data_IF_339492239704
#
_entry.id   IF_339492239704
#
_cell.length_a   1.000
_cell.length_b   1.000
_cell.length_c   1.000
_cell.angle_alpha   90.00
_cell.angle_beta   90.00
_cell.angle_gamma   90.00
#
_symmetry.space_group_name_H-M   'P 1'
#
loop_
_entity.id
_entity.type
_entity.pdbx_description
1 polymer ?
#
# COMPACT_ATOMS: atom_id res chain seq x y z
N UNK A 1 14.03 -3.41 -6.58
CA UNK A 1 15.53 -3.97 -7.17
C UNK A 1 15.35 -5.22 -7.18
N UNK A 2 14.73 -6.22 -6.44
CA UNK A 2 14.61 -7.93 -6.89
C UNK A 2 13.76 -8.17 -7.86
N UNK A 3 13.26 -7.53 -8.04
CA UNK A 3 12.04 -7.10 -9.31
C UNK A 3 12.87 -7.09 -10.50
N UNK A 4 14.01 -5.63 -10.87
CA UNK A 4 14.69 -5.85 -11.69
C UNK A 4 15.44 -7.08 -12.08
N UNK A 5 16.26 -7.54 -10.79
CA UNK A 5 17.07 -8.72 -11.51
C UNK A 5 16.22 -9.92 -11.79
N UNK A 6 15.04 -9.91 -11.05
CA UNK A 6 14.35 -11.17 -12.01
C UNK A 6 13.88 -11.52 -13.77
N UNK A 7 13.84 -9.41 -13.94
CA UNK A 7 13.55 -9.00 -15.65
C UNK A 7 14.61 -9.37 -16.29
N UNK A 8 15.71 -9.21 -15.90
CA UNK A 8 17.41 -9.50 -16.44
C UNK A 8 17.25 -10.75 -16.64
N UNK A 9 16.65 -11.69 -16.01
CA UNK A 9 16.93 -13.24 -16.46
C UNK A 9 15.92 -13.72 -17.90
N UNK A 10 15.29 -12.74 -18.16
CA UNK A 10 14.26 -12.76 -19.30
C UNK A 10 15.46 -12.42 -20.63
N UNK A 11 15.89 -13.08 -21.32
CA UNK A 11 16.10 -13.09 -22.86
C UNK A 11 15.40 -11.92 -23.83
N UNK A 12 14.41 -11.65 -23.26
CA UNK A 12 13.55 -10.35 -23.82
C UNK A 12 13.31 -9.22 -23.28
N UNK A 13 14.34 -9.00 -22.20
CA UNK A 13 14.64 -7.82 -21.89
C UNK A 13 16.49 -7.43 -21.80
N UNK A 14 16.76 -6.20 -22.97
CA UNK A 14 17.82 -5.20 -23.49
C UNK A 14 18.43 -4.81 -22.17
N UNK A 15 17.12 -3.81 -21.89
CA UNK A 15 17.81 -2.63 -21.05
C UNK A 15 16.54 -2.38 -19.92
N UNK A 16 17.10 -2.07 -18.90
CA UNK A 16 15.91 -1.44 -17.46
C UNK A 16 16.57 -0.14 -17.10
N UNK A 17 15.53 0.75 -17.29
CA UNK A 17 15.80 1.60 -17.01
C UNK A 17 15.17 2.42 -15.10
N UNK A 18 14.98 2.57 -14.32
CA UNK A 18 14.86 2.72 -13.02
C UNK A 18 14.40 4.34 -12.66
N UNK A 19 13.44 4.66 -11.83
CA UNK A 19 13.21 6.03 -11.70
C UNK A 19 12.63 5.53 -10.43
N UNK A 20 12.88 6.85 -9.53
CA UNK A 20 14.62 7.47 -9.43
C UNK A 20 15.61 6.42 -9.45
N UNK A 21 15.26 5.32 -8.49
CA UNK A 21 16.55 4.27 -8.17
C UNK A 21 17.33 4.51 -7.16
N UNK A 22 18.27 3.44 -7.14
CA UNK A 22 18.90 4.22 -6.07
C UNK A 22 20.47 3.11 -6.59
N UNK A 23 21.42 3.35 -5.18
CA UNK A 23 22.56 2.79 -5.97
C UNK A 23 22.63 1.45 -5.93
N UNK A 24 22.21 1.09 -5.37
CA UNK A 24 21.91 -0.80 -5.57
C UNK A 24 21.46 -1.06 -6.98
N UNK A 25 20.64 -0.49 -7.08
CA UNK A 25 19.58 -1.01 -8.39
C UNK A 25 20.90 -0.03 -9.59
N UNK A 26 21.52 0.84 -9.38
CA UNK A 26 22.74 1.40 -10.32
C UNK A 26 23.65 -0.03 -11.09
N UNK A 27 23.87 -0.57 -10.10
CA UNK A 27 24.93 -1.63 -10.76
C UNK A 27 23.94 -2.74 -11.94
N UNK A 28 22.63 -2.84 -11.64
CA UNK A 28 21.90 -3.90 -12.58
C UNK A 28 20.81 -3.06 -13.66
N UNK A 29 20.44 -1.47 -13.54
CA UNK A 29 19.57 -1.04 -14.59
C UNK A 29 20.31 0.50 -14.24
N UNK A 30 19.78 1.22 -15.42
CA UNK A 30 20.27 2.52 -15.79
C UNK A 30 19.53 3.56 -14.57
N UNK A 31 19.51 4.08 -13.76
CA UNK A 31 18.87 5.25 -12.87
C UNK A 31 19.15 6.32 -13.51
N UNK A 32 17.26 6.97 -13.39
CA UNK A 32 16.82 8.01 -13.93
C UNK A 32 16.51 8.93 -12.82
N UNK A 33 16.87 10.37 -12.98
CA UNK A 33 16.58 11.25 -11.83
C UNK A 33 15.14 12.27 -12.16
N UNK A 34 14.11 11.06 -12.32
CA UNK A 34 12.92 11.41 -11.95
C UNK A 34 11.96 11.04 -11.18
N UNK A 35 11.35 11.87 -9.95
CA UNK A 35 10.47 11.71 -8.97
C UNK A 35 9.28 10.41 -9.35
N UNK A 36 9.47 9.44 -8.55
CA UNK A 36 8.23 8.37 -8.93
C UNK A 36 6.80 8.64 -9.05
N UNK A 37 6.15 10.18 -8.51
CA UNK A 37 5.14 10.82 -8.66
C UNK A 37 4.68 11.53 -9.77
N UNK A 38 6.26 11.95 -10.51
CA UNK A 38 6.10 12.84 -11.53
C UNK A 38 5.69 11.99 -13.16
N UNK A 39 4.39 12.06 -12.84
CA UNK A 39 3.87 11.35 -13.84
C UNK A 39 3.94 11.83 -15.66
N UNK A 40 4.57 13.12 -15.55
CA UNK A 40 4.28 14.07 -17.10
C UNK A 40 5.94 13.48 -17.06
N UNK A 41 6.69 13.69 -16.89
CA UNK A 41 8.14 13.72 -17.05
C UNK A 41 8.52 12.02 -17.25
N UNK A 42 7.71 10.92 -16.30
CA UNK A 42 8.14 9.47 -16.75
C UNK A 42 7.53 9.09 -17.78
N UNK A 43 6.18 9.38 -17.99
CA UNK A 43 5.51 9.66 -19.73
C UNK A 43 6.59 10.15 -20.83
N UNK A 44 7.05 11.16 -20.56
CA UNK A 44 8.07 12.31 -21.73
C UNK A 44 9.04 11.04 -21.86
N UNK A 45 9.74 10.74 -20.71
CA UNK A 45 11.26 9.66 -20.49
C UNK A 45 10.70 8.71 -21.39
N UNK A 46 9.54 7.87 -21.36
CA UNK A 46 9.59 6.69 -22.08
C UNK A 46 9.05 6.54 -23.29
N UNK A 47 8.57 7.73 -23.44
CA UNK A 47 8.32 7.72 -25.30
C UNK A 47 9.71 8.62 -26.08
N UNK A 48 10.83 9.54 -25.22
CA UNK A 48 11.92 9.70 -25.58
C UNK A 48 13.00 8.18 -25.77
N UNK A 49 12.68 7.70 -24.98
CA UNK A 49 13.99 6.46 -25.22
C UNK A 49 12.99 5.42 -25.28
N UNK A 50 12.21 4.59 -25.96
CA UNK A 50 11.71 4.23 -27.22
C UNK A 50 11.06 3.09 -26.01
N UNK A 51 10.63 3.57 -24.44
CA UNK A 51 10.37 2.18 -23.51
C UNK A 51 9.01 1.05 -24.10
N UNK A 52 9.30 -0.25 -24.16
CA UNK A 52 8.38 -0.73 -24.97
C UNK A 52 7.24 -1.44 -23.47
N UNK A 53 7.86 -1.40 -22.40
CA UNK A 53 6.79 -1.82 -20.93
C UNK A 53 7.21 -1.04 -20.09
N UNK A 54 6.04 -0.39 -19.38
CA UNK A 54 6.47 -0.05 -17.82
C UNK A 54 5.99 -1.41 -16.60
N UNK A 55 6.68 -0.95 -15.39
CA UNK A 55 6.78 -1.88 -14.21
C UNK A 55 6.08 -0.40 -13.03
N UNK A 56 4.92 -0.62 -12.81
CA UNK A 56 4.92 0.48 -11.62
C UNK A 56 4.91 -0.51 -10.07
N UNK A 57 5.86 -0.41 -9.47
CA UNK A 57 5.58 -1.39 -8.52
C UNK A 57 5.08 -0.46 -7.48
N UNK A 58 5.46 0.89 -6.57
CA UNK A 58 5.28 1.54 -5.37
C UNK A 58 3.80 1.84 -5.50
N UNK A 59 3.44 1.81 -4.07
CA UNK A 59 1.61 2.30 -3.79
C UNK A 59 1.30 3.71 -4.21
N UNK A 60 2.05 4.41 -3.81
CA UNK A 60 1.68 5.97 -4.19
C UNK A 60 1.72 5.87 -5.54
N UNK A 61 2.87 5.70 -6.67
CA UNK A 61 2.23 6.62 -7.75
C UNK A 61 0.83 5.50 -8.52
N UNK A 62 0.93 3.77 -8.24
CA UNK A 62 -0.39 2.86 -8.23
C UNK A 62 -1.50 4.03 -7.80
N UNK A 63 -1.40 4.22 -7.08
CA UNK A 63 -2.55 5.38 -6.37
C UNK A 63 -2.61 6.13 -7.25
N UNK A 64 -1.54 7.27 -7.59
CA UNK A 64 -1.82 8.56 -8.49
C UNK A 64 -1.72 8.38 -9.77
N UNK A 65 -2.27 6.69 -10.56
CA UNK A 65 -2.89 6.89 -11.84
C UNK A 65 -1.19 6.52 -12.90
N UNK A 66 -0.32 6.73 -11.97
CA UNK A 66 0.70 6.15 -13.48
C UNK A 66 0.71 5.28 -14.18
N UNK A 67 0.19 4.27 -13.82
CA UNK A 67 -0.50 3.11 -14.61
C UNK A 67 -1.25 3.52 -15.78
N UNK A 68 -2.26 4.47 -15.61
CA UNK A 68 -3.52 4.84 -16.39
C UNK A 68 -2.51 6.18 -17.20
N UNK A 69 -1.58 6.67 -16.76
CA UNK A 69 -0.56 7.58 -17.67
C UNK A 69 0.07 6.89 -18.64
N UNK A 70 0.81 5.39 -18.09
CA UNK A 70 1.15 4.94 -19.21
C UNK A 70 0.88 4.31 -20.46
N UNK A 71 -0.48 3.82 -20.55
CA UNK A 71 -1.14 2.96 -20.80
C UNK A 71 -2.19 4.94 -21.72
N UNK A 72 -2.52 5.66 -21.51
CA UNK A 72 -3.17 7.20 -22.13
C UNK A 72 -1.89 7.02 -23.30
N UNK A 73 -0.75 6.66 -23.31
CA UNK A 73 0.27 7.08 -23.75
C UNK A 73 0.99 6.21 -24.31
N UNK A 74 -0.21 5.31 -24.95
CA UNK A 74 0.60 3.81 -25.50
C UNK A 74 1.35 2.78 -25.17
N UNK A 75 1.92 2.87 -23.86
CA UNK A 75 2.93 2.66 -23.10
C UNK A 75 2.22 1.49 -21.98
N UNK A 76 2.51 0.05 -22.36
CA UNK A 76 2.15 -1.11 -22.09
C UNK A 76 2.55 -1.21 -20.12
N UNK A 77 1.91 -1.29 -19.39
CA UNK A 77 2.12 -1.22 -17.76
C UNK A 77 1.61 -2.52 -17.22
N UNK A 78 2.84 -2.36 -16.38
CA UNK A 78 2.52 -3.39 -15.25
C UNK A 78 1.79 -2.50 -13.98
N UNK A 79 0.65 -3.12 -13.42
CA UNK A 79 -0.26 -2.70 -12.51
C UNK A 79 -0.78 -1.85 -12.23
N UNK A 80 -1.89 -2.05 -10.72
CA UNK A 80 -3.34 -1.44 -11.11
C UNK A 80 -3.13 -0.27 -11.74
N UNK A 81 -4.62 0.10 -12.55
CA UNK A 81 -5.08 1.05 -12.59
C UNK A 81 -5.17 2.27 -11.26
N UNK A 82 -5.52 3.08 -11.19
CA UNK A 82 -5.86 4.07 -10.35
C UNK A 82 -7.77 3.82 -9.57
N UNK A 83 -8.15 3.02 -10.38
CA UNK A 83 -9.60 2.97 -9.84
C UNK A 83 -9.43 1.08 -8.79
N UNK A 84 -8.72 0.16 -9.17
CA UNK A 84 -8.27 -0.87 -9.01
C UNK A 84 -7.34 -0.62 -7.52
N UNK A 85 -6.18 0.38 -7.76
CA UNK A 85 -5.10 1.00 -6.81
C UNK A 85 -5.58 1.29 -5.67
N UNK A 86 -7.33 1.57 -5.59
CA UNK A 86 -8.26 2.05 -4.05
C UNK A 86 -8.36 1.02 -3.42
N UNK A 87 -7.95 -0.18 -4.14
CA UNK A 87 -8.51 -1.39 -2.81
C UNK A 87 -7.33 -1.32 -1.36
N UNK A 88 -5.58 -0.78 -1.96
CA UNK A 88 -4.78 -0.53 -1.39
C UNK A 88 -4.68 0.72 -0.92
N UNK A 89 -5.14 1.78 -1.18
CA UNK A 89 -4.98 3.07 -1.01
C UNK A 89 -6.03 3.76 -0.27
N UNK A 90 -6.76 3.09 0.07
CA UNK A 90 -8.56 3.62 0.94
C UNK A 90 -8.44 1.81 1.76
N UNK A 91 -8.02 2.04 3.38
CA UNK A 91 -9.01 1.16 3.85
C UNK A 91 -10.55 1.62 4.06
N UNK A 92 -11.09 2.33 4.50
CA UNK A 92 -11.98 2.24 3.87
C UNK A 92 -12.71 1.72 3.32
N UNK A 93 -12.60 1.82 1.61
CA UNK A 93 -12.79 1.40 0.51
C UNK A 93 -12.85 -0.34 0.50
N UNK A 94 -11.51 -0.82 1.13
CA UNK A 94 -11.39 -2.12 1.09
C UNK A 94 -12.34 -2.66 2.37
N UNK A 95 -12.16 -2.46 3.63
CA UNK A 95 -12.99 -2.52 4.37
C UNK A 95 -14.33 -2.73 3.91
N UNK A 96 -15.16 -1.90 3.39
CA UNK A 96 -16.56 -1.81 2.55
C UNK A 96 -16.66 -2.84 1.57
N UNK A 97 -15.76 -3.33 0.93
CA UNK A 97 -15.85 -3.91 -0.43
C UNK A 97 -16.00 -5.40 0.54
N UNK A 98 -14.68 -5.30 1.50
CA UNK A 98 -14.84 -6.96 2.03
C UNK A 98 -16.16 -7.22 2.59
N UNK A 99 -16.77 -6.53 3.28
CA UNK A 99 -18.27 -6.56 3.91
C UNK A 99 -19.06 -6.77 2.80
N UNK A 100 -19.16 -6.00 2.08
CA UNK A 100 -20.32 -6.04 0.72
C UNK A 100 -20.41 -7.75 0.31
N UNK A 101 -18.93 -8.06 0.07
CA UNK A 101 -19.43 -9.48 -0.73
C UNK A 101 -18.32 -10.39 0.30
N UNK A 102 -18.72 -10.43 1.49
CA UNK A 102 -18.54 -10.92 2.97
C UNK A 102 -17.36 -12.08 2.80
N UNK A 103 -16.09 -10.95 2.50
CA UNK A 103 -14.65 -11.83 2.86
C UNK A 103 -14.46 -11.32 4.25
N UNK A 104 -13.51 -12.45 4.95
CA UNK A 104 -13.45 -12.34 6.17
C UNK A 104 -12.86 -11.49 6.42
N UNK A 105 -12.67 -10.60 7.37
CA UNK A 105 -12.15 -9.29 8.00
C UNK A 105 -12.65 -8.87 9.52
N UNK A 106 -11.23 -8.93 9.81
CA UNK A 106 -11.75 -7.97 11.50
C UNK A 106 -12.65 -7.02 11.48
N UNK A 107 -13.68 -6.76 12.44
CA UNK A 107 -14.89 -6.62 13.15
C UNK A 107 -14.49 -4.85 12.91
N UNK A 108 -14.77 -3.87 12.38
CA UNK A 108 -14.37 -2.67 12.09
C UNK A 108 -15.61 -1.42 12.11
N UNK A 109 -15.50 -0.32 12.33
CA UNK A 109 -16.11 0.73 12.15
C UNK A 109 -15.39 1.97 11.53
N UNK A 110 -16.54 2.90 10.76
CA UNK A 110 -15.23 3.97 9.94
C UNK A 110 -15.72 5.21 10.63
N UNK A 111 -15.04 6.33 11.19
CA UNK A 111 -14.80 7.80 11.49
C UNK A 111 -14.53 8.83 11.09
N UNK A 112 -15.14 9.73 10.61
CA UNK A 112 -14.38 10.72 9.96
C UNK A 112 -14.35 12.08 10.82
N UNK A 113 -15.19 12.12 12.45
CA UNK A 113 -14.90 12.62 13.78
C UNK A 113 -14.39 12.29 14.74
N UNK A 114 -13.50 13.05 14.78
CA UNK A 114 -12.64 12.19 16.31
C UNK A 114 -13.67 12.09 17.05
N UNK A 115 -14.84 13.30 17.87
CA UNK A 115 -15.32 13.05 18.87
C UNK A 115 -16.68 11.73 18.56
N UNK A 116 -16.86 10.75 17.23
CA UNK A 116 -17.70 10.10 17.48
C UNK A 116 -17.14 8.70 17.68
N UNK A 117 -15.77 8.73 17.52
CA UNK A 117 -14.73 7.95 17.45
C UNK A 117 -14.69 7.56 18.62
N UNK A 118 -14.35 8.19 19.78
CA UNK A 118 -14.19 8.26 21.12
C UNK A 118 -15.25 7.76 21.38
N UNK A 119 -16.58 8.17 21.22
CA UNK A 119 -17.41 7.72 22.12
C UNK A 119 -18.16 6.22 21.68
N UNK A 120 -17.41 5.88 20.56
CA UNK A 120 -17.47 4.29 20.04
C UNK A 120 -16.67 3.93 20.69
N UNK A 121 -15.38 3.94 21.00
CA UNK A 121 -14.42 2.99 21.57
C UNK A 121 -14.63 3.09 23.50
N UNK A 122 -15.19 4.19 23.69
CA UNK A 122 -15.55 4.32 26.00
C UNK A 122 -17.02 3.47 25.38
N UNK A 123 -17.81 3.29 24.70
CA UNK A 123 -18.76 2.22 24.59
C UNK A 123 -18.62 0.89 24.50
N UNK A 124 -17.91 0.52 23.48
CA UNK A 124 -17.23 -1.05 23.54
C UNK A 124 -16.11 -1.50 24.80
N UNK A 125 -15.38 -0.64 24.81
CA UNK A 125 -14.14 -0.52 26.15
C UNK A 125 -13.37 -2.22 26.21
N UNK A 126 -13.08 -2.75 24.60
CA UNK A 126 -12.59 -3.95 24.23
C UNK A 126 -11.20 -3.43 23.91
N UNK A 127 -10.20 -4.08 24.69
CA UNK A 127 -8.79 -3.95 24.04
C UNK A 127 -8.11 -5.23 24.13
N UNK A 128 -6.32 -5.19 23.48
CA UNK A 128 -6.43 -4.38 22.26
C UNK A 128 -7.24 -3.89 21.07
N UNK A 129 -7.01 -2.99 20.61
CA UNK A 129 -7.80 -2.61 19.24
C UNK A 129 -6.94 -1.90 18.39
N UNK A 130 -7.21 -1.57 17.14
CA UNK A 130 -6.03 -1.32 16.31
C UNK A 130 -7.01 0.21 15.83
N UNK A 131 -6.36 1.19 16.00
CA UNK A 131 -7.06 2.43 15.06
C UNK A 131 -5.98 2.75 13.45
N UNK A 132 -6.26 2.93 12.80
CA UNK A 132 -5.91 3.18 11.28
C UNK A 132 -6.43 4.08 10.78
N UNK A 133 -5.22 5.16 10.14
CA UNK A 133 -5.78 6.16 9.17
C UNK A 133 -6.05 5.34 7.79
N UNK A 134 -7.21 6.40 7.33
CA UNK A 134 -7.56 5.74 6.04
C UNK A 134 -6.58 6.32 5.18
N UNK A 135 -5.86 5.17 3.90
CA UNK A 135 -4.86 5.62 3.13
C UNK A 135 -4.03 5.44 3.07
N UNK A 136 -2.39 4.97 2.25
CA UNK A 136 -1.26 4.89 2.20
C UNK A 136 -0.55 4.80 3.71
N UNK A 137 -0.37 6.43 4.11
CA UNK A 137 0.01 6.76 5.34
C UNK A 137 1.83 6.10 5.53
N UNK A 138 2.14 5.83 4.28
CA UNK A 138 3.77 4.61 4.24
C UNK A 138 3.78 3.63 4.81
N UNK A 139 2.50 3.18 4.88
CA UNK A 139 2.87 1.83 5.82
C UNK A 139 2.49 1.87 7.61
N UNK A 140 2.84 3.52 8.09
CA UNK A 140 2.51 3.26 9.15
C UNK A 140 1.60 4.27 10.04
N UNK A 141 0.45 4.55 8.94
CA UNK A 141 -1.02 4.82 9.89
C UNK A 141 -1.60 3.76 10.21
N UNK A 142 -0.93 2.81 11.72
CA UNK A 142 -1.66 1.83 12.30
C UNK A 142 -1.21 1.92 13.39
N UNK A 143 -2.64 2.26 14.73
CA UNK A 143 -1.83 2.14 16.00
C UNK A 143 -2.59 1.37 16.80
N UNK A 144 -1.89 -0.08 17.49
CA UNK A 144 -2.63 -0.53 18.35
C UNK A 144 -2.68 -0.02 19.53
N UNK A 145 -4.06 -0.26 20.27
CA UNK A 145 -3.79 0.71 21.53
C UNK A 145 -4.34 -0.46 22.61
N UNK A 146 -3.41 -0.34 23.67
CA UNK A 146 -3.73 -1.13 24.56
C UNK A 146 -4.61 -1.03 25.58
N UNK A 147 -5.40 0.28 25.65
CA UNK A 147 -6.09 0.78 26.93
C UNK A 147 -6.51 1.67 25.95
N UNK A 148 -8.00 2.38 26.88
CA UNK A 148 -8.68 3.70 26.35
C UNK A 148 -8.32 4.81 26.13
N UNK A 149 -6.71 5.15 27.23
CA UNK A 149 -6.42 6.47 26.96
C UNK A 149 -4.98 6.55 25.55
N UNK A 150 -4.53 5.39 25.37
CA UNK A 150 -3.92 5.14 23.96
C UNK A 150 -4.70 5.32 22.94
N UNK A 151 -5.78 4.41 22.83
CA UNK A 151 -6.69 4.53 21.56
C UNK A 151 -7.50 5.98 21.44
N UNK A 152 -7.71 7.26 22.85
CA UNK A 152 -7.89 8.73 22.49
C UNK A 152 -6.60 8.81 21.73
N UNK A 153 -5.19 9.01 22.44
CA UNK A 153 -4.45 9.34 21.83
C UNK A 153 -4.22 9.14 20.50
N UNK A 154 -4.45 7.93 20.23
CA UNK A 154 -3.87 7.23 18.54
C UNK A 154 -5.21 8.32 17.61
N UNK A 155 -6.35 8.29 18.09
CA UNK A 155 -7.37 9.29 17.60
C UNK A 155 -7.13 10.66 17.34
N UNK A 156 -6.90 11.26 18.53
CA UNK A 156 -6.34 12.11 18.72
C UNK A 156 -4.93 12.64 17.54
N UNK A 157 -4.02 12.00 17.45
CA UNK A 157 -3.19 11.93 16.87
C UNK A 157 -3.04 11.98 15.38
N UNK A 158 -3.78 10.60 14.79
CA UNK A 158 -4.46 10.74 13.54
C UNK A 158 -5.33 11.77 13.06
N UNK A 159 -6.16 12.03 13.58
CA UNK A 159 -7.70 13.18 13.39
C UNK A 159 -7.14 14.67 13.17
N UNK A 160 -6.77 14.95 14.21
CA UNK A 160 -7.00 16.25 15.09
C UNK A 160 -5.09 16.70 14.71
N UNK A 161 -4.15 16.01 15.09
CA UNK A 161 -2.77 16.80 14.98
C UNK A 161 -2.47 16.31 13.79
N UNK A 162 -3.15 15.05 12.60
CA UNK A 162 -2.60 15.05 11.21
C UNK A 162 -1.33 14.62 10.91
N UNK A 163 -1.15 13.99 11.96
CA UNK A 163 0.58 13.50 11.88
C UNK A 163 0.37 12.25 10.59
N UNK A 164 -0.36 11.75 9.76
CA UNK A 164 -0.85 11.24 8.45
C UNK A 164 -1.04 12.18 7.59
N UNK A 165 -1.03 13.16 7.72
CA UNK A 165 -1.83 14.66 6.65
C UNK A 165 -3.32 14.25 6.64
N UNK A 166 -3.78 14.24 5.01
CA UNK A 166 -5.17 13.97 5.05
C UNK A 166 -5.54 12.81 4.51
N UNK A 167 -4.89 11.48 5.11
CA UNK A 167 -5.01 10.13 5.88
C UNK A 167 -5.47 9.62 6.44
N UNK A 168 -5.26 11.20 7.46
CA UNK A 168 -5.67 11.16 8.97
C UNK A 168 -7.29 11.59 8.74
N UNK A 169 -7.98 12.25 8.00
CA UNK A 169 -9.51 12.48 7.67
C UNK A 169 -10.44 11.39 7.73
N UNK A 170 -9.71 10.34 7.79
CA UNK A 170 -10.66 9.01 8.32
C UNK A 170 -9.96 8.03 9.11
N UNK A 171 -10.60 7.56 9.78
CA UNK A 171 -10.05 6.65 10.52
C UNK A 171 -11.05 5.15 10.51
N UNK A 172 -10.15 4.04 10.57
CA UNK A 172 -10.91 2.77 10.46
C UNK A 172 -10.83 2.19 12.41
N UNK A 173 -11.23 2.02 12.96
CA UNK A 173 -10.91 1.10 14.28
C UNK A 173 -11.57 -0.10 14.25
N UNK A 174 -10.48 -0.65 14.60
CA UNK A 174 -10.96 -2.61 14.07
C UNK A 174 -10.54 -3.64 15.60
N UNK A 175 -11.06 -4.39 15.62
CA UNK A 175 -11.01 -5.04 16.40
C UNK A 175 -9.34 -5.84 16.18
N UNK A 176 -8.59 -5.93 17.48
CA UNK A 176 -7.35 -6.94 17.21
C UNK A 176 -7.62 -8.34 17.05
N UNK A 177 -7.18 -8.55 16.64
CA UNK A 177 -6.82 -10.23 15.78
C UNK A 177 -5.42 -10.56 16.03
N UNK A 178 -5.24 -12.02 16.52
CA UNK A 178 -3.99 -12.61 17.10
C UNK A 178 -4.23 -14.28 15.97
N UNK A 179 -3.19 -14.27 15.69
CA UNK A 179 -2.33 -15.60 14.62
C UNK A 179 -1.39 -15.60 13.79
N UNK A 180 -0.96 -16.65 13.43
CA UNK A 180 0.82 -16.55 12.47
C UNK A 180 0.00 -15.66 11.30
N UNK A 181 0.64 -14.99 11.04
CA UNK A 181 0.50 -14.01 9.38
C UNK A 181 1.32 -14.87 8.19
N UNK A 182 0.27 -14.76 7.64
CA UNK A 182 1.09 -15.15 6.03
C UNK A 182 0.64 -14.80 4.92
N UNK A 183 1.20 -14.01 3.84
CA UNK A 183 0.89 -13.12 2.51
C UNK A 183 0.84 -14.19 1.35
N UNK A 184 -0.52 -14.07 0.73
CA UNK A 184 -0.62 -14.63 -0.74
C UNK A 184 -0.68 -13.79 -1.42
N UNK A 185 0.02 -13.58 -2.82
CA UNK A 185 -0.24 -13.17 -3.96
C UNK A 185 -0.54 -13.31 -4.70
N UNK A 186 -1.05 -13.02 -6.02
CA UNK A 186 -1.21 -13.57 -7.36
C UNK A 186 -0.94 -12.41 -8.13
N UNK A 187 -0.66 -12.91 -9.35
CA UNK A 187 -1.07 -11.98 -10.71
C UNK A 187 -2.36 -12.36 -11.12
N UNK A 188 -2.53 -11.07 -11.89
CA UNK A 188 -4.38 -11.51 -12.69
C UNK A 188 -4.27 -10.38 -14.24
N UNK A 189 -4.69 -10.56 -14.92
CA UNK A 189 -4.93 -10.14 -15.79
C UNK A 189 -6.52 -9.73 -16.01
N UNK A 190 -7.08 -9.80 -14.45
CA UNK A 190 -9.09 -9.39 -14.47
C UNK A 190 -9.64 -10.74 -15.05
N UNK A 191 -9.20 -11.81 -15.59
CA UNK A 191 -9.68 -13.11 -15.95
C UNK A 191 -9.15 -14.44 -15.32
N UNK A 192 -7.82 -13.98 -15.44
CA UNK A 192 -7.09 -15.20 -15.10
C UNK A 192 -6.07 -14.66 -13.76
N UNK A 193 -6.10 -15.70 -12.21
CA UNK A 193 -5.48 -15.53 -11.34
C UNK A 193 -4.59 -16.58 -11.30
N UNK A 194 -3.42 -16.18 -10.73
CA UNK A 194 -2.48 -17.33 -10.93
C UNK A 194 -1.66 -16.98 -9.22
N UNK A 195 -2.01 -17.70 -8.41
CA UNK A 195 -1.43 -17.40 -6.98
C UNK A 195 0.06 -18.02 -7.26
N UNK A 196 1.04 -16.95 -6.16
CA UNK A 196 2.69 -17.16 -6.01
C UNK A 196 2.21 -18.48 -4.64
N UNK A 197 3.76 -18.39 -4.56
CA UNK A 197 4.42 -19.67 -2.86
C UNK A 197 3.67 -18.83 -1.91
N UNK A 198 2.95 -18.87 -1.15
CA UNK A 198 3.18 -18.39 0.06
C UNK A 198 4.02 -17.73 1.32
N UNK A 199 3.99 -16.57 1.30
CA UNK A 199 4.85 -15.88 2.22
C UNK A 199 4.59 -15.03 3.46
N UNK A 200 5.88 -15.79 4.32
CA UNK A 200 5.84 -14.67 5.54
C UNK A 200 6.35 -13.46 5.87
N UNK A 201 5.79 -12.77 6.38
CA UNK A 201 6.95 -11.36 6.58
C UNK A 201 7.18 -11.59 8.32
N UNK A 202 8.82 -10.96 8.55
CA UNK A 202 9.15 -10.51 9.62
C UNK A 202 8.99 -9.43 9.82
N UNK A 203 8.52 -9.63 10.78
CA UNK A 203 8.29 -7.50 11.40
C UNK A 203 9.83 -7.09 12.01
N UNK A 204 10.21 -8.08 12.91
CA UNK A 204 11.19 -8.01 13.75
C UNK A 204 12.33 -8.98 13.75
N UNK A 205 13.74 -8.58 14.54
CA UNK A 205 14.76 -9.32 13.95
C UNK A 205 15.39 -11.09 14.50
N UNK A 206 14.71 -10.61 15.99
CA UNK A 206 14.73 -12.21 16.51
C UNK A 206 13.70 -12.68 16.76
N UNK A 207 14.20 -14.34 17.32
CA UNK A 207 13.07 -15.16 16.90
C UNK A 207 11.94 -15.18 18.05
N UNK A 208 10.86 -15.69 17.74
CA UNK A 208 9.38 -15.56 18.37
C UNK A 208 9.43 -13.70 18.20
N UNK A 209 9.15 -13.33 17.12
CA UNK A 209 8.64 -11.94 17.10
C UNK A 209 9.58 -11.24 18.23
N UNK A 210 10.90 -10.86 18.28
CA UNK A 210 11.41 -10.06 18.86
C UNK A 210 12.54 -9.07 19.06
N UNK A 211 13.27 -8.17 19.35
CA UNK A 211 13.79 -7.45 18.75
C UNK A 211 13.43 -5.68 17.91
N UNK A 212 14.23 -5.41 17.87
CA UNK A 212 13.46 -4.24 16.57
C UNK A 212 13.39 -4.87 15.53
#
# INVERSE_FOLDING_TARGET
HAIIRKLLESPKVERIYCAPGNGGISCDAQCVDINAMDKDSMVTFAKQNGIDFAVVAPDDPLAAGMVDAMEEAGIPAFGPTANAAVIESSKVFSKNLMKQYGIPTAGYEVFDDSASAIAYIEQNNTFPIVVKADGLALGKGVIIAENLQAAKDAVQSIMEDKIFGQSGNKIVVEEFITGPEVSVLAFTDGKTLKPMVSSKDHKRALDNDKGL
#
